data_IF_920253394542
#
_entry.id   IF_920253394542
#
_cell.length_a   1.000
_cell.length_b   1.000
_cell.length_c   1.000
_cell.angle_alpha   90.00
_cell.angle_beta   90.00
_cell.angle_gamma   90.00
#
_symmetry.space_group_name_H-M   'P 1'
#
loop_
_entity.id
_entity.type
_entity.pdbx_description
1 polymer ?
#
# COMPACT_ATOMS: atom_id res chain seq x y z
N UNK A 1 -7.96 -6.42 -0.62
CA UNK A 1 -8.85 -5.35 0.28
C UNK A 1 -8.14 -5.54 1.81
N UNK A 2 -7.80 -4.38 2.28
CA UNK A 2 -7.32 -4.11 3.73
C UNK A 2 -8.41 -2.89 4.18
N UNK A 3 -9.35 -3.78 4.97
CA UNK A 3 -10.47 -3.04 5.71
C UNK A 3 -9.52 -1.93 7.12
N UNK A 4 -8.72 -1.79 7.42
CA UNK A 4 -8.09 -1.30 8.64
C UNK A 4 -7.88 0.40 7.81
N UNK A 5 -6.89 0.18 6.59
CA UNK A 5 -6.95 1.51 5.49
C UNK A 5 -8.13 2.08 5.50
N UNK A 6 -9.04 1.06 4.84
CA UNK A 6 -10.63 1.64 4.47
C UNK A 6 -11.05 2.65 5.45
N UNK A 7 -11.02 1.80 6.86
CA UNK A 7 -11.61 2.41 7.82
C UNK A 7 -11.10 3.88 8.20
N UNK A 8 -9.49 4.31 7.88
CA UNK A 8 -9.14 5.15 8.64
C UNK A 8 -9.20 6.19 7.35
N UNK A 9 -9.15 5.98 5.81
CA UNK A 9 -9.75 6.67 4.69
C UNK A 9 -11.26 6.90 5.26
N UNK A 10 -12.08 6.21 5.09
CA UNK A 10 -13.26 7.12 5.46
C UNK A 10 -13.40 8.14 6.97
N UNK A 11 -12.04 8.12 7.48
CA UNK A 11 -11.83 9.10 8.81
C UNK A 11 -12.41 8.61 9.99
N UNK A 12 -12.94 7.31 10.05
CA UNK A 12 -12.32 6.52 11.20
C UNK A 12 -11.42 6.01 11.93
N UNK A 13 -11.73 6.35 13.58
CA UNK A 13 -10.73 6.11 14.62
C UNK A 13 -10.11 4.38 14.34
N UNK A 14 -8.70 3.96 14.16
CA UNK A 14 -8.28 2.71 15.09
C UNK A 14 -7.60 3.29 15.59
N UNK A 15 -7.72 1.92 16.75
CA UNK A 15 -7.04 1.94 18.06
C UNK A 15 -6.60 0.44 17.95
N UNK A 16 -5.13 0.33 18.68
CA UNK A 16 -4.81 -0.86 19.30
C UNK A 16 -4.91 -1.09 20.73
N UNK A 17 -6.01 -2.01 21.09
CA UNK A 17 -6.35 -2.18 22.46
C UNK A 17 -5.36 -2.87 22.96
N UNK A 18 -4.90 -3.90 22.49
CA UNK A 18 -3.53 -4.63 22.75
C UNK A 18 -3.12 -6.11 22.00
N UNK A 19 -1.80 -6.39 22.36
CA UNK A 19 -1.46 -7.96 21.65
C UNK A 19 -1.23 -9.00 22.11
N UNK A 20 -1.79 -10.06 22.26
CA UNK A 20 -1.70 -11.22 23.12
C UNK A 20 -1.20 -11.99 22.17
N UNK A 21 -0.26 -12.25 22.76
CA UNK A 21 0.60 -13.50 21.48
C UNK A 21 0.76 -13.14 20.25
N UNK A 22 0.06 -13.53 19.35
CA UNK A 22 0.46 -12.64 17.37
C UNK A 22 -0.83 -12.13 17.44
N UNK A 23 -1.55 -11.99 18.12
CA UNK A 23 -3.11 -11.48 17.67
C UNK A 23 -2.92 -10.42 18.16
N UNK A 24 -3.43 -8.89 17.40
CA UNK A 24 -4.05 -7.51 17.61
C UNK A 24 -5.50 -7.72 17.90
N UNK A 25 -5.80 -6.68 19.00
CA UNK A 25 -6.96 -6.20 19.23
C UNK A 25 -7.21 -4.76 19.23
N UNK A 26 -8.39 -4.69 17.90
CA UNK A 26 -8.32 -3.55 17.20
C UNK A 26 -9.66 -2.77 17.45
N UNK A 27 -9.98 -1.71 18.18
CA UNK A 27 -11.34 -0.97 18.25
C UNK A 27 -11.52 0.51 16.84
N UNK A 28 -13.03 0.14 16.67
CA UNK A 28 -13.27 1.42 15.40
C UNK A 28 -13.96 1.91 16.12
N UNK A 29 -13.94 3.61 16.00
CA UNK A 29 -14.74 4.64 16.24
C UNK A 29 -15.05 5.26 15.33
N UNK A 30 -16.21 6.32 15.18
CA UNK A 30 -16.43 7.37 14.59
C UNK A 30 -17.59 7.50 14.68
N UNK A 31 -17.77 8.92 13.88
CA UNK A 31 -18.98 9.46 13.82
C UNK A 31 -20.15 8.48 12.80
N UNK A 32 -21.13 8.70 12.86
CA UNK A 32 -22.48 7.62 11.89
C UNK A 32 -22.26 8.02 10.69
N UNK A 33 -21.86 9.65 10.23
CA UNK A 33 -21.45 9.75 8.45
C UNK A 33 -19.79 9.65 8.39
N UNK A 34 -18.72 9.20 9.52
CA UNK A 34 -17.72 8.46 8.72
C UNK A 34 -18.09 6.83 8.52
N UNK A 35 -18.69 6.23 9.23
CA UNK A 35 -19.49 4.64 9.45
C UNK A 35 -20.00 5.02 7.73
N UNK A 36 -20.88 5.57 7.48
CA UNK A 36 -21.41 5.57 6.39
C UNK A 36 -20.47 5.39 4.99
N UNK A 37 -19.57 6.63 4.99
CA UNK A 37 -18.65 6.57 4.04
C UNK A 37 -17.94 5.16 3.95
N UNK A 38 -17.31 4.62 4.99
CA UNK A 38 -16.94 3.22 5.35
C UNK A 38 -17.68 2.27 4.55
N UNK A 39 -18.95 2.16 5.07
CA UNK A 39 -19.32 1.02 4.09
C UNK A 39 -19.67 1.37 2.25
N UNK A 40 -19.72 2.46 2.04
CA UNK A 40 -19.79 3.06 0.72
C UNK A 40 -18.56 2.56 -0.12
N UNK A 41 -17.36 2.82 0.40
CA UNK A 41 -16.15 2.53 0.53
C UNK A 41 -15.78 0.85 0.25
N UNK A 42 -16.35 0.07 1.15
CA UNK A 42 -16.23 -1.34 1.58
C UNK A 42 -17.01 -1.93 -0.20
N UNK A 43 -18.42 -1.27 -0.10
CA UNK A 43 -19.27 -1.85 -1.24
C UNK A 43 -18.10 -1.58 -2.47
N UNK A 44 -17.48 -0.45 -2.89
CA UNK A 44 -17.41 -0.59 -4.14
C UNK A 44 -16.08 -1.12 -3.73
N UNK A 45 -15.00 -1.35 -3.27
CA UNK A 45 -13.90 -2.33 -3.20
C UNK A 45 -14.41 -3.43 -3.06
N UNK A 46 -15.33 -4.01 -2.64
CA UNK A 46 -16.45 -5.39 -3.07
C UNK A 46 -16.57 -6.00 -4.56
N UNK A 47 -17.32 -4.73 -5.10
CA UNK A 47 -17.59 -4.85 -6.38
C UNK A 47 -16.35 -4.65 -7.61
N UNK A 48 -15.48 -3.92 -7.45
CA UNK A 48 -14.36 -3.55 -8.26
C UNK A 48 -13.22 -4.70 -7.63
N UNK A 49 -13.41 -5.58 -7.03
CA UNK A 49 -12.39 -7.01 -6.84
C UNK A 49 -12.61 -7.87 -7.16
N UNK A 50 -13.52 -7.83 -8.19
CA UNK A 50 -12.98 -9.31 -9.09
C UNK A 50 -12.32 -9.24 -9.84
N UNK A 51 -11.38 -8.06 -10.00
CA UNK A 51 -9.57 -8.08 -10.86
C UNK A 51 -8.82 -7.53 -10.12
N UNK A 52 -7.98 -7.64 -9.87
CA UNK A 52 -6.00 -7.13 -9.34
C UNK A 52 -6.05 -7.44 -7.62
N UNK A 53 -5.54 -8.43 -7.29
CA UNK A 53 -4.07 -8.58 -7.26
C UNK A 53 -3.19 -9.80 -7.09
N UNK A 54 -2.87 -11.07 -7.64
CA UNK A 54 -2.46 -12.48 -7.46
C UNK A 54 -1.05 -11.48 -6.88
N UNK A 55 -0.15 -11.62 -6.09
CA UNK A 55 1.09 -11.74 -5.70
C UNK A 55 1.95 -11.35 -6.91
N UNK A 56 2.32 -9.94 -7.31
CA UNK A 56 3.22 -9.47 -7.75
C UNK A 56 4.89 -10.08 -7.73
N UNK A 57 4.70 -10.77 -8.34
CA UNK A 57 6.52 -11.65 -8.31
C UNK A 57 7.54 -10.44 -8.71
N UNK A 58 7.97 -10.09 -7.32
CA UNK A 58 9.08 -9.23 -7.90
C UNK A 58 10.08 -9.59 -8.42
N UNK A 59 10.51 -9.50 -9.80
CA UNK A 59 11.86 -10.56 -10.79
C UNK A 59 12.54 -9.30 -10.73
N UNK A 60 13.44 -9.49 -9.78
CA UNK A 60 14.77 -9.17 -9.64
C UNK A 60 15.61 -9.65 -11.08
N UNK A 61 15.69 -9.05 -11.70
CA UNK A 61 16.51 -8.82 -12.85
C UNK A 61 17.93 -8.52 -12.36
N UNK A 62 18.79 -9.03 -12.06
CA UNK A 62 20.24 -8.49 -11.74
C UNK A 62 20.88 -8.63 -13.74
N UNK A 63 21.21 -7.10 -13.76
CA UNK A 63 22.07 -6.83 -14.65
C UNK A 63 23.28 -6.73 -14.18
N UNK A 64 23.97 -6.46 -13.92
CA UNK A 64 25.77 -6.26 -13.16
C UNK A 64 26.03 -6.05 -15.04
N UNK A 65 27.62 -5.64 -14.84
CA UNK A 65 28.81 -4.89 -15.72
C UNK A 65 28.33 -3.76 -16.35
N UNK A 66 29.33 -2.80 -15.76
CA UNK A 66 30.95 -2.42 -15.61
C UNK A 66 31.22 -0.86 -16.17
N UNK A 67 32.02 -0.51 -15.11
CA UNK A 67 32.49 0.97 -15.42
C UNK A 67 33.65 1.07 -16.42
N UNK A 68 33.97 2.12 -17.44
CA UNK A 68 34.97 2.51 -17.58
C UNK A 68 34.96 3.12 -18.72
N UNK A 69 35.56 4.55 -18.77
CA UNK A 69 36.30 5.75 -19.99
C UNK A 69 35.57 6.52 -20.32
N UNK A 70 35.81 8.06 -19.75
CA UNK A 70 36.03 9.59 -20.14
C UNK A 70 37.50 9.58 -20.50
N UNK A 71 38.18 9.34 -21.31
CA UNK A 71 39.58 9.40 -21.66
C UNK A 71 39.16 11.02 -22.24
N UNK A 72 39.88 11.99 -22.05
CA UNK A 72 40.34 13.33 -22.57
C UNK A 72 41.11 13.00 -24.18
N UNK A 73 40.97 14.13 -25.12
CA UNK A 73 41.26 14.92 -25.55
C UNK A 73 40.01 16.25 -26.38
N UNK A 74 40.53 17.71 -26.43
CA UNK A 74 41.25 18.56 -26.83
C UNK A 74 41.78 18.44 -28.09
N UNK A 75 41.42 19.70 -28.70
CA UNK A 75 41.77 20.12 -30.11
C UNK A 75 41.12 20.67 -31.06
N UNK A 76 41.22 21.59 -31.81
CA UNK A 76 41.22 22.40 -32.95
C UNK A 76 41.05 22.08 -34.28
N UNK A 77 40.49 22.30 -35.28
CA UNK A 77 40.61 23.36 -36.10
C UNK A 77 39.45 24.04 -36.46
#
# INVERSE_FOLDING_TARGET
MNIIELARDAGMLVVLDGRIGGTEYRSVHGTLDAFQRFVRALESALVNGGESDGPRRRSSLCADSDPGKSALSASSR
#
